data_IF_798662764164
#
_entry.id   IF_798662764164
#
_cell.length_a   1.000
_cell.length_b   1.000
_cell.length_c   1.000
_cell.angle_alpha   90.00
_cell.angle_beta   90.00
_cell.angle_gamma   90.00
#
_symmetry.space_group_name_H-M   'P 1'
#
loop_
_entity.id
_entity.type
_entity.pdbx_description
1 polymer ?
#
# COMPACT_ATOMS: atom_id res chain seq x y z
N UNK A 1 1.19 23.92 -68.98
CA UNK A 1 2.50 23.48 -68.24
C UNK A 1 1.64 24.47 -66.80
N UNK A 2 1.90 23.28 -65.86
CA UNK A 2 2.23 22.56 -65.09
C UNK A 2 3.07 23.77 -64.33
N UNK A 3 2.82 23.83 -62.91
CA UNK A 3 2.31 22.86 -61.62
C UNK A 3 2.54 23.69 -60.21
N UNK A 4 1.25 23.33 -59.46
CA UNK A 4 1.31 23.20 -57.91
C UNK A 4 1.83 24.15 -57.11
N UNK A 5 1.09 24.87 -56.31
CA UNK A 5 1.11 25.45 -55.28
C UNK A 5 0.71 24.23 -54.46
N UNK A 6 2.12 23.80 -53.65
CA UNK A 6 1.80 22.87 -52.34
C UNK A 6 1.17 23.56 -50.84
N UNK A 7 -0.05 24.07 -50.69
CA UNK A 7 -0.85 24.43 -49.91
C UNK A 7 -0.20 23.19 -48.66
N UNK A 8 0.18 23.05 -48.00
CA UNK A 8 0.60 21.84 -46.94
C UNK A 8 -0.42 22.24 -45.35
N UNK A 9 -1.48 21.49 -45.38
CA UNK A 9 -2.47 21.22 -44.57
C UNK A 9 -1.63 20.36 -43.55
N UNK A 10 -0.62 22.07 -42.47
CA UNK A 10 -0.33 21.28 -41.04
C UNK A 10 -1.76 20.98 -40.36
N UNK A 11 -1.98 19.58 -39.96
CA UNK A 11 -3.07 19.05 -39.36
C UNK A 11 -2.46 18.60 -38.03
N UNK A 12 -2.23 19.60 -37.48
CA UNK A 12 -2.07 19.85 -35.73
C UNK A 12 -2.89 18.91 -35.09
N UNK A 13 -2.89 17.59 -35.44
CA UNK A 13 -3.47 16.49 -34.11
C UNK A 13 -2.76 16.46 -33.01
N UNK A 14 -3.72 17.58 -32.22
CA UNK A 14 -4.18 17.96 -30.68
C UNK A 14 -4.48 16.18 -30.36
N UNK A 15 -3.68 15.55 -30.53
CA UNK A 15 -4.57 14.30 -29.38
C UNK A 15 -4.55 14.83 -27.54
N UNK A 16 -5.63 15.27 -27.68
CA UNK A 16 -6.03 15.72 -25.93
C UNK A 16 -5.96 13.97 -25.75
N UNK A 17 -4.89 13.45 -25.04
CA UNK A 17 -5.36 12.63 -23.85
C UNK A 17 -6.07 13.19 -22.82
N UNK A 18 -7.31 12.92 -22.70
CA UNK A 18 -7.97 12.91 -21.73
C UNK A 18 -6.85 12.36 -20.28
N UNK A 19 -6.11 13.42 -19.91
CA UNK A 19 -6.10 12.85 -18.51
C UNK A 19 -6.81 12.69 -17.64
N UNK A 20 -7.66 11.67 -17.26
CA UNK A 20 -8.70 11.43 -16.47
C UNK A 20 -8.44 12.05 -15.13
N UNK A 21 -8.97 13.22 -14.64
CA UNK A 21 -9.22 13.90 -13.68
C UNK A 21 -8.52 12.94 -12.23
N UNK A 22 -7.49 13.10 -11.57
CA UNK A 22 -7.12 12.51 -10.37
C UNK A 22 -8.09 12.43 -9.77
N UNK A 23 -9.17 11.59 -9.03
CA UNK A 23 -10.04 11.94 -8.37
C UNK A 23 -9.52 12.11 -6.94
N UNK A 24 -10.26 13.11 -6.48
CA UNK A 24 -9.77 14.16 -5.40
C UNK A 24 -10.44 13.44 -4.01
N UNK A 25 -9.43 13.26 -2.98
CA UNK A 25 -9.68 12.56 -1.34
C UNK A 25 -9.96 13.79 -0.30
N UNK A 26 -11.05 13.56 0.60
CA UNK A 26 -11.28 13.82 1.28
C UNK A 26 -11.65 13.62 2.84
N UNK A 27 -11.38 14.64 3.52
CA UNK A 27 -11.78 13.64 5.33
C UNK A 27 -12.60 14.20 5.75
N UNK A 28 -13.67 13.62 5.67
CA UNK A 28 -15.53 14.30 6.23
C UNK A 28 -15.47 13.21 7.68
N UNK A 29 -16.70 14.06 8.22
CA UNK A 29 -17.22 13.33 9.34
C UNK A 29 -18.47 13.53 9.12
N UNK A 30 -19.13 12.32 9.64
CA UNK A 30 -20.46 12.06 9.32
C UNK A 30 -21.00 11.93 10.48
N UNK A 31 -22.54 12.48 10.81
CA UNK A 31 -22.89 12.45 12.54
C UNK A 31 -23.89 10.54 12.28
N UNK A 32 -22.67 10.07 13.72
CA UNK A 32 -23.19 8.81 13.44
C UNK A 32 -24.39 8.16 14.04
N UNK A 33 -25.42 7.78 13.89
CA UNK A 33 -26.33 7.08 14.43
C UNK A 33 -25.63 5.29 14.05
N UNK A 34 -26.87 4.38 15.05
CA UNK A 34 -26.72 3.07 15.12
C UNK A 34 -26.57 2.08 13.90
N UNK A 35 -27.54 2.88 12.38
CA UNK A 35 -27.09 1.75 11.14
C UNK A 35 -26.51 2.63 10.45
N UNK A 36 -25.68 3.65 10.40
CA UNK A 36 -24.97 4.53 9.43
C UNK A 36 -23.99 3.35 8.68
N UNK A 37 -23.28 3.21 9.84
CA UNK A 37 -22.08 2.19 9.53
C UNK A 37 -22.29 0.94 8.52
N UNK A 38 -23.42 0.38 8.93
CA UNK A 38 -24.39 -0.67 7.51
C UNK A 38 -24.63 -0.09 6.49
N UNK A 39 -25.29 1.14 6.58
CA UNK A 39 -25.74 1.71 5.71
C UNK A 39 -24.27 2.27 4.20
N UNK A 40 -23.20 3.02 4.63
CA UNK A 40 -22.58 3.54 4.32
C UNK A 40 -21.49 1.60 3.70
N UNK A 41 -21.98 0.95 4.68
CA UNK A 41 -20.82 -0.64 3.71
C UNK A 41 -21.80 -0.76 2.28
N UNK A 42 -23.23 -0.94 2.65
CA UNK A 42 -24.50 -1.63 1.24
C UNK A 42 -23.81 -0.52 0.42
N UNK A 43 -23.83 0.78 0.32
CA UNK A 43 -23.27 1.53 -0.83
C UNK A 43 -22.34 1.31 -1.19
N UNK A 44 -21.22 0.22 -1.00
CA UNK A 44 -20.24 -0.39 -1.23
C UNK A 44 -19.27 1.20 -1.06
N UNK A 45 -18.96 1.80 -0.04
CA UNK A 45 -17.90 2.71 0.52
C UNK A 45 -16.93 2.04 1.46
N UNK A 46 -15.28 2.40 0.65
CA UNK A 46 -14.41 2.17 1.85
C UNK A 46 -14.81 2.19 3.01
N UNK A 47 -15.00 2.52 3.98
CA UNK A 47 -15.30 2.29 5.62
C UNK A 47 -14.54 1.66 6.49
N UNK A 48 -13.31 0.91 6.00
CA UNK A 48 -12.65 -0.12 6.83
C UNK A 48 -12.16 0.96 7.59
N UNK A 49 -11.45 2.31 7.10
CA UNK A 49 -10.55 2.81 7.96
C UNK A 49 -11.56 4.67 8.74
N UNK A 50 -12.54 3.98 9.45
CA UNK A 50 -13.57 4.69 10.08
C UNK A 50 -13.51 5.29 11.09
N UNK A 51 -12.68 6.13 11.95
CA UNK A 51 -13.06 6.63 13.26
C UNK A 51 -13.96 6.86 13.88
N UNK A 52 -14.36 6.34 14.58
CA UNK A 52 -15.59 6.92 15.62
C UNK A 52 -14.85 8.30 16.70
N UNK A 53 -15.52 9.41 16.30
CA UNK A 53 -15.04 10.60 17.20
C UNK A 53 -16.06 11.37 17.74
N UNK A 54 -16.54 11.08 19.10
CA UNK A 54 -17.82 11.65 19.88
C UNK A 54 -19.23 11.02 19.26
N UNK A 55 -19.61 11.54 19.01
CA UNK A 55 -21.28 11.16 18.49
C UNK A 55 -20.76 11.34 16.59
N UNK A 56 -19.53 11.30 15.66
CA UNK A 56 -19.17 11.19 14.93
C UNK A 56 -18.27 10.18 14.18
N UNK A 57 -18.83 9.63 13.16
CA UNK A 57 -17.66 9.26 12.00
C UNK A 57 -16.83 9.96 11.21
N UNK A 58 -15.42 9.79 11.43
CA UNK A 58 -14.29 10.45 10.30
C UNK A 58 -13.81 9.54 9.30
N UNK A 59 -13.81 9.80 8.08
CA UNK A 59 -13.46 9.16 6.62
C UNK A 59 -13.14 9.16 6.00
N UNK A 60 -11.79 8.98 5.08
CA UNK A 60 -11.19 9.48 3.99
C UNK A 60 -12.05 8.70 2.90
N UNK A 61 -12.64 9.85 2.26
CA UNK A 61 -13.57 9.54 0.74
C UNK A 61 -12.87 9.85 0.13
N UNK A 62 -13.33 9.20 -1.25
CA UNK A 62 -12.80 9.62 -2.74
C UNK A 62 -14.62 10.68 -2.97
N UNK A 63 -13.91 11.91 -3.94
CA UNK A 63 -15.22 12.41 -4.67
C UNK A 63 -15.77 11.73 -5.07
N UNK A 64 -16.09 10.77 -5.96
CA UNK A 64 -17.27 9.80 -6.15
C UNK A 64 -18.03 8.94 -4.83
N UNK A 65 -17.33 8.61 -4.09
CA UNK A 65 -18.47 8.09 -2.97
C UNK A 65 -19.21 9.51 -2.00
N UNK A 66 -18.23 10.59 -2.06
CA UNK A 66 -18.99 11.69 -1.52
C UNK A 66 -20.25 12.41 -2.48
N UNK A 67 -20.21 11.82 -3.43
CA UNK A 67 -21.58 12.16 -4.31
C UNK A 67 -22.41 10.95 -4.36
N UNK A 68 -21.85 9.60 -3.77
CA UNK A 68 -23.15 8.64 -3.66
C UNK A 68 -23.64 8.48 -2.38
N UNK A 69 -22.79 9.20 -1.18
CA UNK A 69 -23.40 9.48 -0.29
C UNK A 69 -24.82 11.15 -0.12
N UNK A 70 -24.46 12.38 -0.69
CA UNK A 70 -24.83 13.29 -1.05
C UNK A 70 -25.98 12.61 -1.79
N UNK A 71 -26.19 11.75 -2.75
CA UNK A 71 -27.40 11.48 -3.45
C UNK A 71 -28.28 9.82 -2.75
N UNK A 72 -27.88 9.66 -1.31
CA UNK A 72 -28.63 9.08 -0.49
C UNK A 72 -29.07 9.97 0.49
N UNK A 73 -28.89 11.54 0.74
CA UNK A 73 -29.28 12.05 1.47
C UNK A 73 -28.17 11.96 2.83
N UNK A 74 -27.46 11.44 2.72
CA UNK A 74 -26.30 11.58 3.97
C UNK A 74 -25.70 13.21 4.11
N UNK A 75 -26.02 13.75 5.14
CA UNK A 75 -24.91 14.74 4.95
C UNK A 75 -23.55 14.76 5.63
N UNK A 76 -22.72 15.40 5.62
CA UNK A 76 -21.25 15.41 6.49
C UNK A 76 -20.86 16.37 6.63
N UNK A 77 -19.51 17.03 7.07
CA UNK A 77 -19.01 17.88 7.17
C UNK A 77 -17.57 17.89 6.21
N UNK A 78 -17.16 18.82 5.56
CA UNK A 78 -15.64 18.43 5.32
C UNK A 78 -14.56 18.91 6.31
N UNK A 79 -13.48 18.18 6.79
CA UNK A 79 -12.89 18.27 7.60
C UNK A 79 -11.27 18.73 7.02
N UNK A 80 -11.34 18.19 6.03
CA UNK A 80 -9.55 17.94 5.14
C UNK A 80 -10.93 18.31 3.56
N UNK A 81 -10.21 19.41 2.95
CA UNK A 81 -10.68 19.32 1.31
C UNK A 81 -9.89 18.53 0.39
N UNK A 82 -8.50 18.65 0.94
CA UNK A 82 -7.83 17.31 -0.35
C UNK A 82 -6.90 16.67 0.67
N UNK A 83 -6.69 15.89 0.46
CA UNK A 83 -5.83 14.67 1.44
C UNK A 83 -5.06 14.63 1.06
N UNK A 84 -4.45 14.48 -0.48
CA UNK A 84 -3.38 14.58 -1.20
C UNK A 84 -2.02 15.83 -0.74
N UNK A 85 -3.07 16.70 -0.65
CA UNK A 85 -2.16 18.20 -0.50
C UNK A 85 -1.84 18.28 0.84
N UNK A 86 -2.61 18.13 1.86
CA UNK A 86 -2.43 17.97 3.38
C UNK A 86 -1.67 16.96 3.65
N UNK A 87 -1.42 15.50 3.13
CA UNK A 87 -0.35 14.90 3.61
C UNK A 87 1.08 14.94 2.58
N UNK A 88 1.36 15.93 1.89
CA UNK A 88 2.50 16.32 0.43
C UNK A 88 3.32 17.24 1.86
N UNK A 89 2.04 18.12 2.18
CA UNK A 89 2.70 19.34 3.01
C UNK A 89 3.16 18.99 4.49
N UNK A 90 2.12 18.08 5.02
CA UNK A 90 2.32 17.49 6.09
C UNK A 90 3.82 16.88 6.23
N UNK A 91 3.95 16.07 4.89
CA UNK A 91 5.67 15.06 5.24
C UNK A 91 6.69 15.65 5.46
N UNK A 92 6.39 17.23 3.95
CA UNK A 92 7.78 18.20 4.27
C UNK A 92 7.58 19.18 5.50
N UNK A 93 6.52 19.04 6.22
CA UNK A 93 7.19 20.05 7.53
C UNK A 93 7.74 18.85 8.99
N UNK A 94 6.98 18.02 8.81
CA UNK A 94 7.68 16.49 9.74
C UNK A 94 9.08 15.43 8.75
N UNK A 95 9.54 16.18 7.77
CA UNK A 95 10.96 15.84 7.17
C UNK A 95 11.62 16.59 7.29
N UNK A 96 11.09 18.44 7.42
CA UNK A 96 11.96 19.42 7.89
C UNK A 96 12.32 19.25 9.18
N UNK A 97 11.79 18.81 10.56
CA UNK A 97 12.35 18.54 11.76
C UNK A 97 13.05 17.28 11.84
N UNK A 98 13.80 17.24 12.63
CA UNK A 98 14.98 16.34 12.89
C UNK A 98 14.21 14.95 12.72
N UNK A 99 13.91 13.87 11.54
CA UNK A 99 13.24 13.08 11.04
C UNK A 99 13.55 11.95 12.04
N UNK A 100 14.95 11.52 12.92
CA UNK A 100 14.82 10.36 13.99
C UNK A 100 14.74 10.99 15.30
N UNK A 101 14.65 11.47 16.06
CA UNK A 101 14.08 12.59 17.01
C UNK A 101 12.67 12.38 17.24
N UNK A 102 12.22 11.90 16.55
CA UNK A 102 10.65 11.68 17.05
C UNK A 102 10.46 10.57 18.34
N UNK A 103 10.14 10.97 19.69
CA UNK A 103 10.25 10.34 20.80
C UNK A 103 8.93 9.01 20.22
N UNK A 104 9.53 7.68 20.75
CA UNK A 104 9.15 6.71 20.69
C UNK A 104 7.57 7.01 21.31
N UNK A 105 6.14 6.94 20.72
CA UNK A 105 5.00 6.89 21.28
C UNK A 105 4.35 5.67 21.80
N UNK A 106 4.55 5.33 23.27
CA UNK A 106 4.47 4.10 23.20
C UNK A 106 2.91 3.60 23.44
N UNK A 107 2.98 2.54 22.87
CA UNK A 107 1.54 2.25 22.61
C UNK A 107 0.96 1.54 24.05
N UNK A 108 0.93 2.48 25.01
CA UNK A 108 0.57 1.65 25.77
C UNK A 108 1.17 2.73 27.35
N UNK A 109 0.92 1.89 29.08
CA UNK A 109 2.09 2.43 29.80
C UNK A 109 3.67 2.44 29.06
N UNK A 110 4.42 3.71 29.13
CA UNK A 110 5.68 3.59 28.93
C UNK A 110 6.79 2.49 30.01
N UNK A 111 7.23 1.40 29.15
CA UNK A 111 8.09 0.31 29.86
C UNK A 111 9.48 1.01 29.59
N UNK A 112 9.99 1.88 30.32
CA UNK A 112 11.73 2.22 29.57
C UNK A 112 12.13 1.14 28.95
N UNK A 113 11.74 -0.05 28.83
CA UNK A 113 12.87 -1.45 28.72
C UNK A 113 12.20 -1.77 26.87
N UNK A 114 11.39 -0.59 26.45
CA UNK A 114 10.49 -1.15 25.39
C UNK A 114 11.45 -0.02 24.61
N UNK A 115 12.69 0.56 24.52
CA UNK A 115 12.60 1.40 23.35
C UNK A 115 13.46 0.67 22.59
N UNK A 116 12.86 0.35 21.08
CA UNK A 116 13.07 -0.12 20.20
C UNK A 116 14.32 0.95 19.60
N UNK A 117 15.12 0.50 19.41
CA UNK A 117 16.21 1.40 18.42
C UNK A 117 16.48 1.00 16.91
N UNK A 118 16.42 2.52 16.68
CA UNK A 118 16.19 2.80 14.78
C UNK A 118 17.31 1.76 14.40
N UNK A 119 17.14 0.76 13.61
CA UNK A 119 18.60 0.44 12.82
C UNK A 119 19.44 1.26 12.20
N UNK A 120 20.72 0.60 12.37
CA UNK A 120 21.84 1.57 12.08
C UNK A 120 21.75 1.74 10.19
N UNK A 121 21.29 0.88 9.28
CA UNK A 121 21.06 0.82 7.84
C UNK A 121 19.39 1.30 8.01
N UNK A 122 18.71 1.47 8.58
CA UNK A 122 17.08 2.01 8.45
C UNK A 122 17.57 3.64 8.10
N UNK A 123 16.91 3.98 7.19
CA UNK A 123 17.04 5.20 6.35
C UNK A 123 15.50 5.89 6.03
N UNK A 124 14.96 7.18 6.21
CA UNK A 124 13.56 7.47 5.18
C UNK A 124 14.03 7.71 3.83
N UNK A 125 13.03 7.04 2.98
CA UNK A 125 12.67 7.39 1.52
C UNK A 125 12.51 8.57 1.00
N UNK A 126 12.52 8.98 -0.31
CA UNK A 126 12.77 10.33 -1.27
C UNK A 126 11.22 9.96 -1.83
N UNK A 127 10.09 9.61 -1.33
CA UNK A 127 8.34 9.75 -1.58
C UNK A 127 7.76 10.17 0.01
N UNK A 128 7.87 11.50 0.22
CA UNK A 128 7.76 12.26 1.69
C UNK A 128 8.21 11.04 2.89
N UNK A 129 9.26 10.96 2.52
CA UNK A 129 9.52 9.89 3.58
C UNK A 129 9.47 8.10 3.57
N UNK A 130 8.81 8.07 2.41
CA UNK A 130 8.30 6.62 2.54
C UNK A 130 9.39 6.31 1.15
N UNK A 131 9.87 4.64 0.77
CA UNK A 131 10.38 4.14 -0.34
C UNK A 131 9.82 4.06 -1.37
N UNK A 132 11.00 5.14 -2.32
CA UNK A 132 10.29 4.02 -4.05
C UNK A 132 10.08 2.34 -3.92
N UNK A 133 9.89 2.56 -5.12
CA UNK A 133 9.62 0.65 -5.32
C UNK A 133 11.67 0.62 -5.47
N UNK A 134 12.13 1.24 -6.09
CA UNK A 134 13.36 0.88 -6.62
C UNK A 134 14.46 1.53 -5.49
N UNK A 135 14.14 2.33 -4.88
CA UNK A 135 14.48 2.35 -2.98
C UNK A 135 14.58 0.89 -2.37
N UNK A 136 13.05 0.59 -1.92
CA UNK A 136 12.62 -0.64 -1.50
C UNK A 136 13.13 -1.54 -1.51
N UNK A 137 13.83 -2.13 -2.75
CA UNK A 137 14.48 -3.11 -3.96
C UNK A 137 16.17 -2.73 -3.64
N UNK A 138 16.43 -1.48 -3.62
CA UNK A 138 17.95 -1.39 -2.67
C UNK A 138 17.85 -1.94 -1.64
N UNK A 139 17.37 -1.61 -0.68
CA UNK A 139 17.09 -2.18 0.63
C UNK A 139 17.20 -3.38 0.69
N UNK A 140 16.75 -4.32 -0.19
CA UNK A 140 16.56 -6.04 -0.48
C UNK A 140 18.02 -6.18 -0.59
N UNK A 141 18.74 -6.13 -1.59
CA UNK A 141 19.88 -6.17 -1.97
C UNK A 141 21.32 -5.74 -0.95
N UNK A 142 20.81 -4.40 -0.14
CA UNK A 142 21.96 -4.36 0.82
C UNK A 142 21.82 -5.29 1.96
N UNK A 143 20.67 -5.47 2.50
CA UNK A 143 20.63 -6.09 3.63
C UNK A 143 21.10 -7.98 3.10
N UNK A 144 20.83 -8.33 1.91
CA UNK A 144 21.62 -9.50 1.26
C UNK A 144 23.27 -9.63 1.12
N UNK A 145 23.73 -8.20 0.90
CA UNK A 145 25.10 -8.21 0.77
C UNK A 145 25.63 -7.90 2.70
N UNK A 146 25.06 -7.60 3.38
CA UNK A 146 25.65 -7.03 4.70
C UNK A 146 25.56 -8.40 5.42
N UNK A 147 24.18 -9.27 5.61
CA UNK A 147 23.77 -10.55 6.15
C UNK A 147 23.47 -11.62 5.33
N UNK A 148 24.63 -12.01 4.49
CA UNK A 148 24.41 -13.36 3.66
C UNK A 148 24.44 -14.58 4.23
N UNK A 149 24.24 -14.74 5.51
CA UNK A 149 24.35 -15.97 6.44
C UNK A 149 23.03 -15.97 6.83
N UNK A 150 22.37 -14.87 6.81
CA UNK A 150 20.87 -14.52 7.70
C UNK A 150 19.65 -13.98 7.18
N UNK A 151 20.32 -13.48 5.59
CA UNK A 151 19.27 -13.23 4.63
C UNK A 151 19.33 -14.11 3.48
N UNK A 152 18.10 -13.84 2.56
CA UNK A 152 18.48 -14.57 0.60
C UNK A 152 18.70 -13.36 -0.20
N UNK A 153 19.03 -13.44 -1.47
CA UNK A 153 18.99 -12.65 -2.06
C UNK A 153 17.62 -12.76 -2.69
N UNK A 154 16.93 -11.48 -3.04
CA UNK A 154 15.67 -11.50 -3.53
C UNK A 154 15.34 -12.33 -4.56
N UNK A 155 14.20 -13.19 -4.37
CA UNK A 155 13.92 -13.62 -5.56
C UNK A 155 12.56 -13.90 -5.89
N UNK A 156 11.43 -13.73 -7.01
CA UNK A 156 10.69 -13.20 -7.46
C UNK A 156 9.59 -14.81 -7.26
N UNK A 157 8.35 -14.41 -6.96
CA UNK A 157 7.27 -15.88 -6.66
C UNK A 157 7.14 -16.43 -8.26
N UNK A 158 7.46 -18.05 -8.37
CA UNK A 158 7.61 -18.36 -9.12
C UNK A 158 6.13 -18.71 -10.35
N UNK A 159 6.06 -18.26 -11.51
CA UNK A 159 4.67 -18.78 -12.04
C UNK A 159 3.90 -17.30 -12.04
N UNK A 160 4.54 -16.13 -10.88
CA UNK A 160 3.46 -14.82 -10.99
C UNK A 160 3.86 -13.79 -11.10
N UNK A 161 3.34 -12.75 -12.01
CA UNK A 161 3.74 -11.44 -12.03
C UNK A 161 2.05 -10.91 -12.59
N UNK A 162 2.22 -9.49 -11.67
CA UNK A 162 1.07 -8.35 -11.52
C UNK A 162 0.43 -8.32 -12.61
N UNK A 163 -0.58 -7.74 -13.03
CA UNK A 163 -1.50 -7.46 -14.06
C UNK A 163 -0.88 -6.75 -15.30
N UNK A 164 0.71 -5.85 -14.97
CA UNK A 164 1.16 -5.42 -15.70
C UNK A 164 2.62 -5.57 -15.96
N UNK A 165 2.76 -7.45 -15.45
CA UNK A 165 4.15 -7.75 -15.99
C UNK A 165 5.45 -7.61 -15.13
N UNK A 166 4.86 -6.93 -13.75
CA UNK A 166 5.95 -7.00 -12.87
C UNK A 166 5.81 -8.03 -12.04
N UNK A 167 7.54 -8.78 -11.50
CA UNK A 167 7.79 -9.45 -10.70
C UNK A 167 7.24 -9.11 -9.47
N UNK A 168 6.99 -10.22 -8.66
CA UNK A 168 6.44 -9.83 -7.12
C UNK A 168 7.66 -10.71 -6.30
N UNK A 169 8.67 -9.84 -5.41
CA UNK A 169 10.08 -10.16 -5.09
C UNK A 169 9.19 -10.49 -3.50
N UNK A 170 10.54 -11.34 -3.26
CA UNK A 170 10.52 -12.20 -1.49
C UNK A 170 11.54 -12.34 -1.15
N UNK A 171 12.28 -12.48 0.06
CA UNK A 171 13.30 -12.60 0.70
C UNK A 171 12.79 -13.65 1.93
N UNK A 172 13.89 -14.30 2.09
CA UNK A 172 13.85 -14.97 3.58
C UNK A 172 14.75 -14.88 4.66
N UNK A 173 14.57 -14.60 5.39
CA UNK A 173 15.70 -14.86 6.85
C UNK A 173 15.75 -15.62 7.60
N UNK A 174 16.44 -16.35 7.87
CA UNK A 174 16.60 -17.81 8.57
C UNK A 174 18.32 -17.43 8.90
N UNK A 175 18.20 -18.15 10.05
CA UNK A 175 20.00 -19.20 10.29
C UNK A 175 20.94 -19.39 9.04
N UNK A 176 19.70 -20.51 7.99
CA UNK A 176 20.17 -20.79 6.63
C UNK A 176 19.77 -20.37 5.84
N UNK A 177 19.53 -19.20 5.50
CA UNK A 177 18.84 -18.60 4.48
C UNK A 177 18.84 -19.23 2.85
N UNK A 178 19.75 -20.28 2.40
CA UNK A 178 19.48 -20.28 1.22
C UNK A 178 19.07 -22.37 1.49
N UNK A 179 18.55 -22.51 2.53
CA UNK A 179 17.91 -24.38 2.89
C UNK A 179 16.49 -24.25 2.85
N UNK A 180 16.06 -25.08 2.23
CA UNK A 180 14.38 -25.45 3.26
C UNK A 180 14.37 -26.35 4.26
N UNK A 181 14.10 -25.42 5.19
CA UNK A 181 13.94 -26.05 6.73
C UNK A 181 12.54 -26.52 7.00
N UNK A 182 11.65 -25.98 6.53
CA UNK A 182 10.35 -26.67 6.54
C UNK A 182 10.09 -28.07 7.23
N UNK A 183 10.65 -28.82 7.36
CA UNK A 183 10.42 -30.06 7.63
C UNK A 183 11.02 -29.44 9.46
N UNK A 184 11.87 -28.83 10.12
CA UNK A 184 12.34 -28.49 11.24
C UNK A 184 11.94 -27.28 11.85
N UNK A 185 11.58 -26.50 10.63
CA UNK A 185 11.15 -24.92 11.13
C UNK A 185 9.99 -24.48 10.85
N UNK A 186 8.95 -23.99 11.76
CA UNK A 186 7.75 -22.94 11.36
C UNK A 186 7.70 -21.50 9.91
N UNK A 187 7.18 -21.77 9.55
CA UNK A 187 7.39 -20.95 8.59
C UNK A 187 6.45 -19.14 8.42
N UNK A 188 6.85 -18.46 8.68
CA UNK A 188 6.16 -16.68 8.62
C UNK A 188 6.08 -16.06 7.65
N UNK A 189 4.84 -15.52 6.84
CA UNK A 189 4.93 -14.66 6.00
C UNK A 189 4.37 -13.31 6.64
N UNK A 190 5.48 -12.49 6.03
CA UNK A 190 4.97 -11.08 6.06
C UNK A 190 5.26 -10.25 4.72
N UNK A 191 3.80 -9.74 4.65
CA UNK A 191 3.49 -8.88 3.62
C UNK A 191 3.14 -7.47 3.71
N UNK A 192 3.51 -6.52 2.84
CA UNK A 192 3.18 -4.99 2.83
C UNK A 192 2.51 -4.80 1.58
N UNK A 193 2.08 -3.61 1.60
CA UNK A 193 1.26 -2.95 0.90
C UNK A 193 0.27 -3.51 -0.28
N UNK A 194 -0.73 -4.65 0.28
CA UNK A 194 -1.66 -4.88 -0.50
C UNK A 194 -2.71 -3.32 -1.12
N UNK A 195 -2.58 -2.55 -0.43
CA UNK A 195 -3.18 -1.28 -1.14
C UNK A 195 -1.98 -0.27 -0.75
N UNK A 196 -2.01 0.02 -2.13
CA UNK A 196 -0.80 1.13 -2.88
C UNK A 196 -0.77 2.29 -2.05
N UNK A 197 -1.64 2.82 -1.72
CA UNK A 197 -1.62 3.95 -0.34
C UNK A 197 -1.18 3.90 0.83
N UNK A 198 -0.77 2.56 1.36
CA UNK A 198 -0.44 2.33 2.76
C UNK A 198 1.22 2.19 2.93
N UNK A 199 2.69 3.11 2.23
CA UNK A 199 3.57 2.77 2.05
C UNK A 199 4.37 2.54 3.75
N UNK A 200 3.22 3.39 4.68
CA UNK A 200 4.04 2.74 6.05
C UNK A 200 4.21 1.53 6.06
N UNK A 201 3.49 0.43 5.61
CA UNK A 201 3.35 -1.13 5.78
C UNK A 201 5.00 -1.62 5.56
N UNK A 202 5.21 -1.03 4.02
CA UNK A 202 6.55 -0.87 3.48
C UNK A 202 7.54 -0.66 4.49
N UNK A 203 7.79 0.36 4.73
CA UNK A 203 8.69 1.14 5.82
C UNK A 203 8.91 0.57 6.92
N UNK A 204 7.21 -0.09 7.60
CA UNK A 204 8.00 -1.04 8.54
C UNK A 204 8.17 -2.67 8.61
N UNK A 205 8.00 -3.06 7.32
CA UNK A 205 8.73 -4.46 6.69
C UNK A 205 10.22 -4.21 6.83
N UNK A 206 10.58 -3.00 5.95
CA UNK A 206 11.67 -2.80 5.96
C UNK A 206 12.78 -2.63 7.19
N UNK A 207 11.78 -1.79 7.62
CA UNK A 207 12.53 -1.36 9.39
C UNK A 207 12.88 -3.01 10.17
N UNK A 208 11.60 -3.66 10.04
CA UNK A 208 11.54 -4.98 10.94
C UNK A 208 12.79 -5.86 10.62
N UNK A 209 12.57 -6.09 9.12
CA UNK A 209 14.00 -6.77 8.98
C UNK A 209 15.13 -6.44 9.01
N UNK A 210 15.77 -5.26 8.90
CA UNK A 210 16.97 -4.60 9.74
C UNK A 210 17.60 -4.81 11.21
N UNK A 211 15.75 -4.79 12.11
CA UNK A 211 16.27 -5.01 13.33
C UNK A 211 16.59 -6.34 13.44
N UNK A 212 15.63 -7.00 12.92
CA UNK A 212 16.39 -8.99 13.03
C UNK A 212 17.58 -8.67 12.94
N UNK A 213 18.03 -8.47 11.59
CA UNK A 213 19.72 -8.66 11.01
C UNK A 213 20.60 -8.11 12.24
N UNK A 214 20.31 -6.83 12.96
CA UNK A 214 21.49 -5.95 13.13
C UNK A 214 21.24 -6.62 14.69
N UNK A 215 20.29 -7.17 15.10
CA UNK A 215 20.04 -7.66 16.32
C UNK A 215 20.67 -9.09 16.91
N UNK A 216 20.81 -9.47 15.29
CA UNK A 216 20.41 -11.64 15.58
C UNK A 216 21.71 -11.97 16.53
N UNK A 217 22.88 -11.28 16.63
CA UNK A 217 24.67 -11.09 17.49
C UNK A 217 24.01 -11.04 19.30
N UNK A 218 23.11 -9.77 19.22
CA UNK A 218 23.20 -9.38 20.73
C UNK A 218 21.84 -9.03 21.38
N UNK A 219 20.91 -9.41 20.44
CA UNK A 219 19.46 -9.97 20.97
C UNK A 219 18.88 -11.16 21.25
N UNK A 220 18.99 -11.73 22.46
CA UNK A 220 18.67 -13.11 22.44
C UNK A 220 16.99 -13.64 22.26
N UNK A 221 16.11 -12.60 21.94
CA UNK A 221 15.07 -13.12 21.46
C UNK A 221 15.20 -13.13 20.04
N UNK A 222 15.65 -11.94 19.23
CA UNK A 222 15.98 -11.83 18.19
C UNK A 222 16.50 -12.98 17.49
N UNK A 223 17.65 -13.76 18.02
CA UNK A 223 18.51 -14.86 18.14
C UNK A 223 17.30 -16.28 18.00
N UNK A 224 16.64 -16.43 18.85
CA UNK A 224 16.00 -17.15 19.12
C UNK A 224 14.48 -18.08 18.35
N UNK A 225 14.11 -16.80 17.31
CA UNK A 225 13.60 -16.21 16.30
C UNK A 225 14.30 -16.45 14.78
N UNK A 226 15.67 -16.18 14.78
CA UNK A 226 15.97 -16.23 13.48
C UNK A 226 16.50 -17.98 13.18
N UNK A 227 16.77 -18.80 14.52
CA UNK A 227 17.01 -19.84 14.78
C UNK A 227 16.37 -20.89 14.38
N UNK A 228 14.92 -20.18 14.58
CA UNK A 228 14.36 -21.65 14.68
C UNK A 228 13.01 -21.21 14.01
N UNK A 229 12.86 -20.29 12.97
CA UNK A 229 11.68 -19.86 12.07
C UNK A 229 12.33 -19.64 10.87
N UNK A 230 11.47 -19.86 9.94
CA UNK A 230 12.25 -19.33 8.57
C UNK A 230 11.50 -18.08 8.08
N UNK A 231 11.35 -16.84 7.97
CA UNK A 231 10.81 -15.99 8.33
C UNK A 231 10.78 -15.31 6.39
N UNK A 232 9.49 -15.13 5.79
CA UNK A 232 9.17 -14.99 4.08
C UNK A 232 8.50 -13.71 4.41
N UNK A 233 9.23 -12.69 3.66
CA UNK A 233 8.89 -11.45 3.45
C UNK A 233 8.21 -10.67 1.88
N UNK A 234 7.66 -10.35 1.51
CA UNK A 234 7.09 -9.46 0.52
C UNK A 234 6.74 -7.83 0.73
N UNK A 235 7.88 -7.25 0.67
CA UNK A 235 7.47 -5.83 1.12
C UNK A 235 6.64 -5.26 0.26
N UNK A 236 6.40 -5.97 -0.66
CA UNK A 236 5.27 -4.95 -1.67
C UNK A 236 4.38 -6.02 -2.53
N UNK A 237 3.44 -6.22 -2.00
CA UNK A 237 2.39 -7.17 -2.87
C UNK A 237 2.30 -6.75 -4.40
N UNK A 238 1.18 -5.43 -4.29
CA UNK A 238 1.06 -4.13 -5.13
C UNK A 238 2.05 -3.52 -6.13
N UNK A 239 2.54 -3.80 -6.78
CA UNK A 239 3.97 -2.85 -7.06
C UNK A 239 3.25 -2.18 -8.42
N UNK A 240 2.50 -2.72 -8.89
CA UNK A 240 1.23 -1.91 -10.39
C UNK A 240 0.93 -0.88 -9.52
N UNK A 241 -0.03 -0.86 -8.45
CA UNK A 241 -0.99 0.62 -7.79
C UNK A 241 0.41 1.20 -7.27
N UNK A 242 1.49 0.85 -6.54
CA UNK A 242 2.54 1.68 -5.73
C UNK A 242 2.94 2.43 -6.83
N UNK A 243 3.74 1.98 -7.85
CA UNK A 243 4.32 2.67 -9.05
C UNK A 243 2.81 3.50 -9.09
N UNK A 244 2.09 3.21 -9.61
CA UNK A 244 1.17 3.95 -9.85
C UNK A 244 0.66 5.38 -9.15
N UNK A 245 0.78 5.57 -7.52
CA UNK A 245 0.94 6.44 -6.74
C UNK A 245 2.28 7.02 -6.85
N UNK A 246 3.47 6.27 -6.85
CA UNK A 246 4.91 7.28 -7.10
C UNK A 246 4.95 8.32 -8.55
N UNK A 247 4.11 7.68 -9.67
CA UNK A 247 3.64 8.53 -10.71
C UNK A 247 2.95 9.66 -10.93
N UNK A 248 2.10 9.59 -9.92
CA UNK A 248 0.50 10.70 -10.35
C UNK A 248 1.47 11.53 -8.61
N UNK A 249 2.29 10.98 -7.69
CA UNK A 249 1.67 11.94 -6.55
C UNK A 249 3.55 11.59 -5.94
N UNK A 250 4.82 11.76 -6.64
CA UNK A 250 5.94 11.62 -6.51
C UNK A 250 6.79 11.99 -4.92
N UNK A 251 5.94 13.46 -4.12
CA UNK A 251 6.64 13.64 -3.32
C UNK A 251 5.74 12.65 -2.37
N UNK A 252 4.72 11.97 -1.79
CA UNK A 252 3.95 11.02 -1.30
C UNK A 252 2.83 11.98 -1.43
N UNK A 253 1.47 10.99 -0.66
CA UNK A 253 0.34 11.16 -0.51
C UNK A 253 -0.57 10.81 -1.70
N UNK A 254 -0.05 10.08 -2.52
CA UNK A 254 -1.21 9.29 -3.52
C UNK A 254 -2.54 8.62 -2.84
N UNK A 255 -3.36 8.36 -3.16
CA UNK A 255 -4.46 7.84 -3.04
C UNK A 255 -4.86 6.72 -3.58
N UNK A 256 -4.17 5.77 -4.63
CA UNK A 256 -4.74 5.12 -5.25
C UNK A 256 -4.30 3.92 -4.32
N UNK A 257 -6.10 2.93 -3.87
CA UNK A 257 -5.53 2.08 -3.43
C UNK A 257 -5.29 0.57 -3.91
N UNK A 258 -6.11 0.47 -5.30
CA UNK A 258 -6.41 -0.98 -5.78
C UNK A 258 -5.18 -1.72 -6.39
N UNK A 259 -4.66 -2.96 -7.27
CA UNK A 259 -4.36 -3.18 -8.43
C UNK A 259 -4.45 -2.51 -9.31
N UNK A 260 -4.06 -2.85 -10.65
CA UNK A 260 -4.12 -2.01 -11.99
C UNK A 260 -4.88 -2.97 -13.05
N UNK A 261 -5.51 -3.77 -13.13
CA UNK A 261 -6.64 -4.24 -13.80
C UNK A 261 -7.30 -3.13 -14.45
N UNK A 262 -7.58 -3.31 -16.06
CA UNK A 262 -8.26 -2.74 -16.60
C UNK A 262 -9.81 -3.72 -16.57
N UNK A 263 -10.81 -3.15 -16.23
CA UNK A 263 -11.78 -3.61 -15.72
C UNK A 263 -12.97 -2.85 -17.03
N UNK A 264 -12.52 -2.61 -18.13
CA UNK A 264 -13.42 -2.09 -19.02
C UNK A 264 -14.27 -1.01 -18.59
N UNK A 265 -13.41 -0.02 -18.23
CA UNK A 265 -14.28 1.46 -17.87
C UNK A 265 -13.88 2.20 -16.42
N UNK A 266 -13.59 0.98 -15.81
CA UNK A 266 -12.74 1.17 -14.59
C UNK A 266 -11.32 0.65 -14.39
N UNK A 267 -10.29 1.37 -13.32
CA UNK A 267 -9.02 0.44 -13.07
C UNK A 267 -8.99 -0.37 -11.87
N UNK A 268 -8.79 -1.56 -11.51
CA UNK A 268 -8.37 -2.12 -9.95
C UNK A 268 -9.05 -2.91 -9.54
N UNK A 269 -8.73 -3.93 -8.93
CA UNK A 269 -9.47 -5.01 -7.95
C UNK A 269 -9.07 -4.71 -6.58
N UNK A 270 -9.68 -4.36 -5.46
CA UNK A 270 -9.13 -4.38 -4.18
C UNK A 270 -8.33 -5.53 -3.34
N UNK A 271 -7.15 -5.95 -3.59
CA UNK A 271 -6.55 -7.13 -3.48
C UNK A 271 -6.99 -7.76 -1.96
N UNK A 272 -7.22 -7.11 -0.79
CA UNK A 272 -7.84 -7.74 0.20
C UNK A 272 -9.01 -8.01 0.34
N UNK A 273 -9.83 -7.80 -0.68
CA UNK A 273 -11.39 -8.47 -0.95
C UNK A 273 -11.36 -9.46 -2.13
N UNK A 274 -9.93 -10.19 -2.52
CA UNK A 274 -10.09 -10.78 -3.68
C UNK A 274 -9.72 -12.21 -3.39
N UNK A 275 -8.93 -12.45 -1.85
CA UNK A 275 -8.81 -13.68 -1.30
C UNK A 275 -10.47 -14.55 -1.11
N UNK A 276 -9.88 -16.25 -1.38
CA UNK A 276 -11.21 -17.40 -1.24
C UNK A 276 -12.13 -17.13 -0.03
N UNK A 277 -11.89 -16.69 1.12
CA UNK A 277 -12.64 -16.73 2.13
C UNK A 277 -13.55 -15.99 2.23
N UNK A 278 -14.81 -16.51 2.06
CA UNK A 278 -16.22 -15.76 2.04
C UNK A 278 -16.27 -14.53 1.15
N UNK A 279 -15.42 -14.92 -0.37
CA UNK A 279 -15.79 -13.97 -1.54
C UNK A 279 -16.76 -13.98 -1.76
N UNK A 280 -17.26 -12.51 -1.66
CA UNK A 280 -18.53 -12.44 -2.61
C UNK A 280 -20.03 -12.86 -1.68
N UNK A 281 -19.75 -13.20 -0.15
CA UNK A 281 -20.60 -13.91 0.70
C UNK A 281 -22.24 -12.78 0.99
N UNK A 282 -21.96 -11.54 0.62
CA UNK A 282 -22.74 -10.85 0.44
C UNK A 282 -21.70 -9.27 -0.18
N UNK A 283 -22.61 -7.96 -0.01
CA UNK A 283 -22.27 -6.29 -0.16
C UNK A 283 -22.25 -6.07 0.65
N UNK A 284 -21.54 -6.33 1.75
CA UNK A 284 -21.17 -5.77 3.15
C UNK A 284 -19.64 -5.71 3.30
N UNK A 285 -18.88 -4.49 2.99
CA UNK A 285 -17.71 -4.81 3.16
C UNK A 285 -16.72 -4.51 1.95
N UNK A 286 -17.72 -5.80 0.94
CA UNK A 286 -16.61 -5.13 -0.54
C UNK A 286 -18.07 -4.95 -1.48
N UNK A 287 -17.71 -5.05 -2.95
CA UNK A 287 -18.67 -4.78 -3.96
C UNK A 287 -17.90 -5.46 -5.07
N UNK A 288 -19.19 -6.09 -5.71
CA UNK A 288 -19.13 -6.21 -7.03
C UNK A 288 -19.16 -5.49 -8.30
N UNK A 289 -19.32 -3.82 -7.94
CA UNK A 289 -19.09 -2.92 -9.04
C UNK A 289 -17.64 -2.52 -8.96
N UNK A 290 -16.93 -2.85 -10.10
CA UNK A 290 -15.60 -2.42 -10.77
C UNK A 290 -15.10 -0.96 -10.30
N UNK A 291 -15.95 -0.18 -10.26
CA UNK A 291 -15.96 1.56 -10.18
C UNK A 291 -15.72 1.37 -8.64
N UNK A 292 -16.02 0.69 -7.53
CA UNK A 292 -15.66 0.84 -6.25
C UNK A 292 -14.40 1.19 -5.87
N UNK A 293 -13.82 1.70 -4.53
CA UNK A 293 -12.46 1.53 -4.04
C UNK A 293 -12.85 -0.07 -3.22
N UNK A 294 -13.77 -0.94 -3.08
CA UNK A 294 -13.78 -2.43 -2.59
C UNK A 294 -14.21 -3.26 -3.42
N UNK A 295 -13.68 -2.78 -4.62
CA UNK A 295 -14.58 -4.09 -5.79
C UNK A 295 -13.78 -5.35 -5.74
N UNK A 296 -14.34 -6.31 -5.35
CA UNK A 296 -13.82 -7.59 -4.98
C UNK A 296 -12.80 -8.50 -5.97
N UNK A 297 -13.25 -7.88 -7.44
CA UNK A 297 -12.88 -9.25 -8.73
C UNK A 297 -13.95 -9.98 -8.91
N UNK A 298 -13.87 -10.11 -10.65
CA UNK A 298 -14.86 -11.20 -11.17
C UNK A 298 -14.93 -12.39 -10.25
N UNK A 299 -14.02 -12.93 -9.50
CA UNK A 299 -14.00 -14.24 -9.01
C UNK A 299 -12.85 -14.07 -7.96
N UNK A 300 -12.73 -14.73 -6.93
CA UNK A 300 -12.27 -15.56 -5.71
C UNK A 300 -10.77 -15.68 -6.70
N UNK A 301 -9.91 -15.03 -5.95
CA UNK A 301 -8.02 -15.24 -6.74
C UNK A 301 -8.64 -14.79 -7.97
N UNK A 302 -8.77 -14.36 -8.33
CA UNK A 302 -8.94 -13.29 -10.04
C UNK A 302 -7.36 -12.40 -10.33
N UNK A 303 -6.84 -11.79 -9.49
CA UNK A 303 -5.55 -11.12 -8.99
C UNK A 303 -4.81 -12.18 -9.29
N UNK A 304 -3.59 -11.78 -10.22
CA UNK A 304 -2.01 -12.85 -10.12
C UNK A 304 -1.39 -12.16 -8.66
N UNK A 305 -1.88 -10.97 -8.36
CA UNK A 305 -0.95 -10.93 -6.77
C UNK A 305 -1.65 -11.85 -5.49
N UNK A 306 -3.02 -11.97 -5.95
CA UNK A 306 -3.41 -12.70 -4.70
C UNK A 306 -3.40 -14.11 -5.25
N UNK A 307 -3.05 -14.58 -6.27
CA UNK A 307 -2.66 -16.45 -6.43
C UNK A 307 -1.47 -16.30 -5.87
N UNK A 308 -0.46 -15.57 -5.83
CA UNK A 308 0.76 -15.35 -5.41
C UNK A 308 1.12 -16.12 -4.22
N UNK A 309 0.02 -15.72 -3.19
CA UNK A 309 -0.30 -15.67 -1.76
C UNK A 309 -0.54 -16.83 -1.35
#
# INVERSE_FOLDING_TARGET
MRSILFLSLLLLGQAFAARAQQEKYSRVSIEADAALYNRLQKMGLAVDHVHRHGNSLVAELSETELNTMQAAGISFTVEIENLQKYYEERAKNDLAQNPMQRQLIPCGEPNPADTVQVPANFSLGTMGGFFKYSEMLAHLDNMAALYPDLISVRDTIPGYQTIQGRPIYWVKISDNPTQDEVATEPQVLYDAVHHAREPMSMAQTIFYMYYLLENYNSNALVKDIVDNTELFFVPCLNPDGYIYNQNTAPNGGGMWRKNRRNNGGSFGVDLNRNYGYLWGFDNQGSSPDPTTEVYRGAGPFSEPETQAM
#
